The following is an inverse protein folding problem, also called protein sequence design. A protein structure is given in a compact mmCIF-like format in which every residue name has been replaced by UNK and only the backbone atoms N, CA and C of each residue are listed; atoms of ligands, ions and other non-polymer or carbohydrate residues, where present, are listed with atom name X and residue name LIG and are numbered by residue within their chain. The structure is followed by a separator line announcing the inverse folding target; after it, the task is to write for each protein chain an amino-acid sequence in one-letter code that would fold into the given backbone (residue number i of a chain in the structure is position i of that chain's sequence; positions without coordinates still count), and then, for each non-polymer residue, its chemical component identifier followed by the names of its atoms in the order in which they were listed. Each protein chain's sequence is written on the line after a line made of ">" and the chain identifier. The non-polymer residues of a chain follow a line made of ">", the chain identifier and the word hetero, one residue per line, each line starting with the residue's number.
data_IF_088882395458
#
_entry.id   IF_088882395458
#
_cell.length_a   1.000
_cell.length_b   1.000
_cell.length_c   1.000
_cell.angle_alpha   90.00
_cell.angle_beta   90.00
_cell.angle_gamma   90.00
#
_symmetry.space_group_name_H-M   'P 1'
#
loop_
_entity.id
_entity.type
_entity.pdbx_description
1 polymer ?
#
# COMPACT_ATOMS: atom_id res chain seq x y z
N UNK A 1 -9.40 12.22 -0.13
CA UNK A 1 -10.57 13.41 -0.84
C UNK A 1 -10.62 14.93 -0.64
N UNK A 2 -10.69 15.56 0.73
CA UNK A 2 -10.53 17.05 1.15
C UNK A 2 -9.46 17.87 0.35
N UNK A 3 -8.02 17.60 0.78
CA UNK A 3 -7.15 18.38 0.00
C UNK A 3 -6.84 17.86 -1.60
N UNK A 4 -7.39 17.09 -2.42
CA UNK A 4 -7.55 16.58 -3.63
C UNK A 4 -8.72 18.02 -4.28
N UNK A 5 -9.88 17.72 -3.42
CA UNK A 5 -11.16 18.37 -3.62
C UNK A 5 -10.73 20.29 -3.59
N UNK A 6 -9.24 21.00 -3.13
CA UNK A 6 -8.98 22.15 -2.70
C UNK A 6 -7.99 22.36 -3.46
N UNK A 7 -7.48 21.50 -4.35
CA UNK A 7 -5.84 21.51 -5.35
C UNK A 7 -7.37 21.63 -7.01
N UNK A 8 -8.28 20.85 -6.68
CA UNK A 8 -9.26 20.98 -8.37
C UNK A 8 -9.88 22.65 -8.30
N UNK A 9 -10.15 22.78 -7.12
CA UNK A 9 -10.59 24.44 -6.63
C UNK A 9 -9.94 25.18 -7.06
N UNK A 10 -8.57 25.57 -7.04
CA UNK A 10 -7.32 26.26 -6.71
C UNK A 10 -7.08 26.43 -8.84
N UNK A 11 -7.07 24.94 -8.83
CA UNK A 11 -6.99 25.16 -10.72
C UNK A 11 -8.04 25.40 -11.42
N UNK A 12 -8.94 25.59 -11.19
CA UNK A 12 -9.79 26.79 -11.90
C UNK A 12 -11.28 25.96 -12.09
N UNK A 13 -11.06 24.37 -11.57
CA UNK A 13 -12.57 23.83 -11.83
C UNK A 13 -13.69 23.75 -11.28
N UNK A 14 -14.53 23.99 -11.67
CA UNK A 14 -15.77 24.57 -11.19
C UNK A 14 -16.63 23.81 -10.68
N UNK A 15 -16.70 22.09 -11.42
CA UNK A 15 -17.67 21.31 -10.65
C UNK A 15 -16.68 20.07 -10.43
N UNK A 16 -15.57 19.62 -9.22
CA UNK A 16 -14.81 18.84 -8.81
C UNK A 16 -15.78 17.44 -8.47
N UNK A 17 -16.18 16.58 -8.71
CA UNK A 17 -16.68 15.13 -8.27
C UNK A 17 -15.27 14.41 -7.87
N UNK A 18 -15.21 14.07 -6.80
CA UNK A 18 -13.85 13.78 -5.97
C UNK A 18 -14.55 12.28 -5.62
N UNK A 19 -13.97 11.11 -5.98
CA UNK A 19 -14.38 9.57 -5.38
C UNK A 19 -13.63 9.32 -5.20
N UNK A 20 -13.71 8.15 -3.88
CA UNK A 20 -12.71 7.32 -3.61
C UNK A 20 -13.23 5.45 -3.49
N UNK A 21 -12.95 4.96 -4.21
CA UNK A 21 -13.29 3.62 -3.77
C UNK A 21 -12.50 2.66 -3.18
N UNK A 22 -12.96 1.87 -2.14
CA UNK A 22 -12.00 0.76 -1.25
C UNK A 22 -12.09 -0.53 -2.00
N UNK A 23 -10.78 -1.23 -2.01
CA UNK A 23 -10.86 -2.28 -2.73
C UNK A 23 -9.51 -3.74 -2.11
N UNK A 24 -10.09 -4.90 -1.21
CA UNK A 24 -9.47 -5.67 -0.79
C UNK A 24 -8.88 -6.60 -1.99
N UNK A 25 -7.98 -6.84 -1.71
CA UNK A 25 -6.77 -7.50 -2.33
C UNK A 25 -6.50 -8.73 -1.43
N UNK A 26 -6.78 -10.06 -1.93
CA UNK A 26 -6.01 -11.34 -1.25
C UNK A 26 -5.06 -11.78 -2.01
N UNK A 27 -3.57 -11.43 -1.24
CA UNK A 27 -2.34 -12.08 -1.57
C UNK A 27 -1.56 -13.35 -1.18
N UNK A 28 -1.36 -14.48 -1.70
CA UNK A 28 -0.75 -15.60 -1.31
C UNK A 28 0.50 -15.51 -0.40
N UNK A 29 0.96 -14.96 0.15
CA UNK A 29 1.92 -14.20 0.94
C UNK A 29 2.29 -12.34 0.91
N UNK A 30 2.93 -11.78 2.50
CA UNK A 30 3.61 -10.72 2.46
C UNK A 30 4.39 -10.68 1.92
N UNK A 31 5.28 -11.60 1.45
CA UNK A 31 6.07 -11.13 0.03
C UNK A 31 5.56 -10.85 -1.23
N UNK A 32 4.53 -11.14 -0.98
CA UNK A 32 3.82 -10.96 -2.88
C UNK A 32 3.04 -9.36 -3.20
N UNK A 33 2.16 -9.37 -1.74
CA UNK A 33 1.80 -7.50 -1.36
C UNK A 33 3.03 -6.68 -1.50
N UNK A 34 4.01 -6.75 -1.00
CA UNK A 34 5.37 -6.30 -0.84
C UNK A 34 6.19 -5.58 -2.06
N UNK A 35 6.10 -6.84 -2.58
CA UNK A 35 6.28 -7.24 -4.48
C UNK A 35 5.35 -5.95 -5.83
N UNK A 36 4.22 -6.30 -4.71
CA UNK A 36 3.08 -5.29 -6.11
C UNK A 36 2.95 -3.82 -5.34
N UNK A 37 2.98 -3.69 -4.05
CA UNK A 37 3.22 -2.05 -3.57
C UNK A 37 4.59 -1.30 -4.46
N UNK A 38 5.66 -2.44 -4.51
CA UNK A 38 6.78 -1.81 -4.85
C UNK A 38 6.46 -1.58 -6.73
N UNK A 39 6.16 -2.54 -7.31
CA UNK A 39 5.90 -1.96 -8.59
C UNK A 39 4.45 -1.31 -9.15
N UNK A 40 3.75 -1.04 -7.69
CA UNK A 40 3.00 0.42 -7.86
C UNK A 40 3.48 1.42 -7.59
N UNK A 41 4.83 1.65 -6.66
CA UNK A 41 6.03 2.68 -6.86
C UNK A 41 5.33 3.47 -5.67
N UNK A 42 4.87 2.64 -4.70
CA UNK A 42 4.80 2.79 -3.00
C UNK A 42 6.06 2.60 -2.20
N UNK A 43 6.70 2.89 -2.85
CA UNK A 43 8.20 2.79 -1.89
C UNK A 43 8.64 4.33 -1.66
N UNK A 44 9.53 4.22 -0.72
CA UNK A 44 9.81 5.69 0.15
C UNK A 44 10.33 6.45 -0.79
N UNK A 45 9.88 7.91 -1.39
CA UNK A 45 10.95 8.46 -2.13
C UNK A 45 12.21 9.19 -1.88
N UNK A 46 12.68 9.42 -0.40
CA UNK A 46 13.29 10.01 0.42
C UNK A 46 14.64 9.60 -0.65
N UNK A 47 16.07 10.58 -0.79
CA UNK A 47 17.04 10.35 -1.73
C UNK A 47 18.06 9.92 -0.33
N UNK A 48 17.46 9.72 1.02
CA UNK A 48 18.59 9.36 2.18
C UNK A 48 18.13 8.11 2.73
N UNK A 49 16.98 7.99 1.93
CA UNK A 49 16.25 6.33 2.33
C UNK A 49 17.53 5.12 2.62
N UNK A 50 17.39 4.06 3.83
CA UNK A 50 18.02 2.84 3.49
C UNK A 50 17.64 2.12 1.74
N UNK A 51 18.97 1.65 1.40
CA UNK A 51 18.19 0.95 0.30
C UNK A 51 18.41 -0.67 -0.05
N UNK A 52 18.96 -0.57 1.39
CA UNK A 52 18.63 -2.40 1.93
C UNK A 52 18.36 -3.04 2.77
N UNK A 53 17.47 -3.66 2.80
CA UNK A 53 16.86 -4.79 3.91
C UNK A 53 17.61 -6.00 4.15
N UNK A 54 18.06 -6.13 5.57
CA UNK A 54 18.55 -7.79 5.76
C UNK A 54 17.33 -8.73 5.29
N UNK A 55 18.17 -9.78 5.11
CA UNK A 55 17.31 -11.08 4.71
C UNK A 55 16.24 -11.26 5.78
N UNK A 56 17.09 -11.55 7.09
CA UNK A 56 16.58 -12.07 8.29
C UNK A 56 15.19 -11.27 8.63
N UNK A 57 15.44 -9.95 8.76
CA UNK A 57 14.23 -8.87 9.01
C UNK A 57 13.34 -9.31 8.15
N UNK A 58 13.48 -9.35 7.00
CA UNK A 58 12.21 -9.55 5.74
C UNK A 58 11.35 -11.07 6.17
N UNK A 59 12.14 -12.23 6.24
CA UNK A 59 11.67 -13.42 6.52
C UNK A 59 10.81 -12.85 8.20
N UNK A 60 11.62 -12.41 9.02
CA UNK A 60 10.74 -11.94 10.23
C UNK A 60 9.86 -11.20 10.50
N UNK A 61 9.53 -10.22 9.23
CA UNK A 61 8.59 -9.21 8.97
C UNK A 61 7.38 -10.19 8.29
N UNK A 62 7.91 -11.16 7.92
CA UNK A 62 6.91 -11.61 6.80
C UNK A 62 5.99 -12.86 7.49
N UNK A 63 6.77 -13.70 8.62
CA UNK A 63 6.44 -14.46 9.49
C UNK A 63 5.17 -13.49 10.60
N UNK A 64 5.72 -12.45 11.04
CA UNK A 64 4.73 -11.86 11.62
C UNK A 64 3.75 -11.49 11.33
N UNK A 65 3.48 -10.78 9.93
CA UNK A 65 2.39 -10.29 9.34
C UNK A 65 1.62 -10.85 9.01
N UNK A 66 2.01 -12.46 8.32
CA UNK A 66 1.23 -13.75 8.88
C UNK A 66 0.67 -13.85 9.39
N UNK A 67 1.19 -14.08 10.75
CA UNK A 67 0.21 -13.86 12.55
C UNK A 67 -0.74 -12.87 12.45
N UNK A 68 -0.41 -12.30 12.40
CA UNK A 68 -1.23 -11.24 13.06
C UNK A 68 -2.03 -10.97 11.82
N UNK A 69 -2.25 -10.39 10.45
CA UNK A 69 -3.00 -10.62 9.60
C UNK A 69 -3.80 -11.62 8.26
N UNK A 70 -2.85 -13.01 8.62
CA UNK A 70 -3.44 -14.00 7.76
C UNK A 70 -5.09 -14.15 8.19
N UNK A 71 -5.12 -14.31 6.88
CA UNK A 71 -7.00 -15.01 6.78
C UNK A 71 -7.02 -16.64 7.08
N UNK A 72 -8.01 -17.61 7.22
CA UNK A 72 -8.46 -18.75 7.37
C UNK A 72 -7.89 -19.35 6.82
N UNK A 73 -8.13 -18.94 5.52
CA UNK A 73 -7.19 -19.42 3.86
C UNK A 73 -5.62 -19.57 4.04
N UNK A 74 -4.99 -18.96 4.49
CA UNK A 74 -3.61 -18.59 4.51
C UNK A 74 -3.34 -17.33 3.58
N UNK A 75 -4.20 -16.43 3.20
CA UNK A 75 -4.10 -15.77 2.43
C UNK A 75 -3.88 -13.95 3.06
N UNK A 76 -3.32 -13.07 2.91
CA UNK A 76 -3.03 -11.90 3.42
C UNK A 76 -4.27 -10.86 2.56
N UNK A 77 -4.91 -10.22 3.20
CA UNK A 77 -5.64 -9.37 2.93
C UNK A 77 -5.32 -7.92 2.54
N UNK A 78 -4.89 -7.26 1.83
CA UNK A 78 -4.40 -5.68 2.10
C UNK A 78 -6.16 -5.27 1.19
N UNK A 79 -6.14 -3.86 1.54
CA UNK A 79 -6.74 -2.74 0.97
C UNK A 79 -5.98 -1.47 0.65
N UNK A 80 -6.72 -1.31 -0.44
CA UNK A 80 -6.40 -0.11 -1.12
C UNK A 80 -7.41 0.89 -1.55
N UNK A 81 -6.93 2.10 -1.61
CA UNK A 81 -7.89 3.36 -1.69
C UNK A 81 -7.11 4.45 -2.62
#
# INVERSE_FOLDING_TARGET
>A
VRDAGNLLTRAGLALPAVDVDEFTIRYGSALDLIEHLRSMGETNALLQRNQALKRETALATAAIYQSMFGAEDGTIPATFQ
#
